data_IF_773967125875
#
_entry.id   IF_773967125875
#
_cell.length_a   1.000
_cell.length_b   1.000
_cell.length_c   1.000
_cell.angle_alpha   90.00
_cell.angle_beta   90.00
_cell.angle_gamma   90.00
#
_symmetry.space_group_name_H-M   'P 1'
#
loop_
_entity.id
_entity.type
_entity.pdbx_description
1 polymer ?
#
# COMPACT_ATOMS: atom_id res chain seq x y z
N UNK A 1 24.40 -12.09 22.24
CA UNK A 1 23.40 -11.57 21.89
C UNK A 1 23.65 -11.70 20.07
N UNK A 2 22.94 -12.52 19.67
CA UNK A 2 23.09 -12.70 17.81
C UNK A 2 22.10 -11.31 17.34
N UNK A 3 23.01 -11.17 16.01
CA UNK A 3 21.81 -9.60 15.33
C UNK A 3 20.80 -10.01 14.89
N UNK A 4 19.44 -9.18 15.19
CA UNK A 4 18.54 -9.26 14.70
C UNK A 4 18.39 -9.44 13.35
N UNK A 5 17.67 -10.66 13.34
CA UNK A 5 17.31 -11.24 11.72
C UNK A 5 17.14 -9.45 11.07
N UNK A 6 17.67 -9.21 9.63
CA UNK A 6 17.17 -8.37 8.68
C UNK A 6 15.63 -8.20 8.55
N UNK A 7 14.79 -7.13 8.44
CA UNK A 7 13.65 -7.15 8.35
C UNK A 7 12.69 -7.65 6.88
N UNK A 8 13.72 -8.04 6.29
CA UNK A 8 13.97 -8.44 5.05
C UNK A 8 13.56 -9.54 4.75
N UNK A 9 13.87 -10.59 5.77
CA UNK A 9 13.90 -12.09 5.04
C UNK A 9 12.34 -13.13 5.59
N UNK A 10 11.32 -12.36 4.78
CA UNK A 10 10.28 -13.50 5.06
C UNK A 10 9.97 -13.93 3.30
N UNK A 11 9.73 -14.69 3.56
CA UNK A 11 8.86 -15.53 2.19
C UNK A 11 7.63 -14.64 1.36
N UNK A 12 8.06 -14.58 0.60
CA UNK A 12 6.81 -14.07 -0.36
C UNK A 12 5.40 -14.48 -0.11
N UNK A 13 4.49 -13.77 -0.07
CA UNK A 13 3.25 -14.05 0.43
C UNK A 13 2.24 -15.43 -0.30
N UNK A 14 1.65 -16.26 -0.22
CA UNK A 14 1.00 -17.38 -0.66
C UNK A 14 -0.36 -16.71 -0.95
N UNK A 15 -0.29 -16.68 -2.42
CA UNK A 15 -1.76 -16.14 -2.91
C UNK A 15 -2.57 -17.24 -3.48
N UNK A 16 -3.55 -17.19 -3.05
CA UNK A 16 -5.08 -18.01 -4.07
C UNK A 16 -5.74 -16.78 -4.91
N UNK A 17 -5.54 -17.13 -6.48
CA UNK A 17 -5.88 -16.06 -7.26
C UNK A 17 -7.64 -16.89 -7.58
N UNK A 18 -8.56 -15.77 -7.35
CA UNK A 18 -10.16 -16.22 -7.14
C UNK A 18 -10.42 -15.16 -8.87
N UNK A 19 -11.82 -15.54 -8.74
CA UNK A 19 -12.44 -14.67 -10.45
C UNK A 19 -11.64 -13.21 -10.42
N UNK A 20 -11.50 -12.13 -11.12
CA UNK A 20 -11.48 -11.29 -11.67
C UNK A 20 -9.60 -10.98 -10.93
N UNK A 21 -8.93 -12.03 -11.38
CA UNK A 21 -7.39 -12.02 -10.59
C UNK A 21 -7.37 -11.41 -8.91
N UNK A 22 -8.13 -11.42 -8.09
CA UNK A 22 -8.01 -11.04 -7.01
C UNK A 22 -6.94 -12.03 -6.05
N UNK A 23 -5.90 -11.07 -5.65
CA UNK A 23 -5.33 -12.00 -4.71
C UNK A 23 -5.87 -12.10 -2.67
N UNK A 24 -5.76 -13.48 -2.83
CA UNK A 24 -6.40 -13.78 -1.63
C UNK A 24 -5.30 -14.07 -0.85
N UNK A 25 -4.71 -13.81 0.42
CA UNK A 25 -3.24 -14.18 1.36
C UNK A 25 -4.01 -15.64 1.61
N UNK A 26 -3.77 -16.98 1.33
CA UNK A 26 -4.34 -18.45 1.71
C UNK A 26 -3.76 -18.50 3.65
N UNK A 27 -2.53 -17.77 3.83
CA UNK A 27 -2.16 -18.06 5.54
C UNK A 27 -3.18 -17.59 6.37
N UNK A 28 -4.23 -15.99 5.79
CA UNK A 28 -4.87 -14.87 6.46
C UNK A 28 -6.11 -15.05 5.95
N UNK A 29 -6.53 -16.46 4.85
CA UNK A 29 -7.84 -16.36 4.57
C UNK A 29 -8.32 -14.79 3.54
N UNK A 30 -7.68 -14.07 4.25
CA UNK A 30 -8.18 -12.59 3.83
C UNK A 30 -8.07 -11.87 2.51
N UNK A 31 -8.68 -11.17 1.72
CA UNK A 31 -8.44 -10.56 0.84
C UNK A 31 -7.71 -9.23 0.78
N UNK A 32 -6.75 -8.90 -0.16
CA UNK A 32 -5.53 -8.16 0.22
C UNK A 32 -6.40 -6.28 -0.26
N UNK A 33 -7.74 -6.73 -1.48
CA UNK A 33 -9.47 -5.46 -1.28
C UNK A 33 -10.09 -5.81 -2.61
N UNK A 34 -11.04 -5.60 -2.17
CA UNK A 34 -12.23 -5.97 -2.51
C UNK A 34 -12.15 -5.68 -4.41
N UNK A 35 -12.65 -6.63 -4.62
CA UNK A 35 -12.91 -7.07 -6.29
C UNK A 35 -13.89 -5.43 -7.02
N UNK A 36 -14.86 -5.30 -6.30
CA UNK A 36 -15.59 -4.36 -6.79
C UNK A 36 -15.09 -2.74 -5.97
N UNK A 37 -14.38 -2.63 -7.13
CA UNK A 37 -13.67 -0.89 -6.79
C UNK A 37 -12.98 -0.66 -5.40
N UNK A 38 -12.21 -1.59 -5.27
CA UNK A 38 -11.04 -1.21 -4.29
C UNK A 38 -10.44 0.20 -4.47
N UNK A 39 -10.07 0.65 -6.05
CA UNK A 39 -9.59 2.05 -5.93
C UNK A 39 -10.08 2.93 -5.43
N UNK A 40 -11.84 3.09 -5.91
CA UNK A 40 -12.85 3.95 -5.13
C UNK A 40 -13.08 4.10 -3.55
N UNK A 41 -12.66 2.63 -2.97
CA UNK A 41 -12.72 2.40 -1.68
C UNK A 41 -11.56 2.61 -0.99
N UNK A 42 -9.90 2.72 -1.85
CA UNK A 42 -9.03 2.98 -1.01
C UNK A 42 -9.18 4.55 -0.90
N UNK A 43 -9.66 5.41 -2.37
CA UNK A 43 -9.81 6.59 -2.31
C UNK A 43 -10.56 7.34 -1.41
N UNK A 44 -11.88 6.78 -1.09
CA UNK A 44 -12.72 7.09 -0.03
C UNK A 44 -12.30 6.70 1.60
N UNK A 45 -11.74 5.79 1.87
CA UNK A 45 -11.64 5.50 3.07
C UNK A 45 -10.11 5.68 3.53
N UNK A 46 -8.98 5.03 2.60
CA UNK A 46 -7.82 5.69 3.06
C UNK A 46 -7.38 7.27 3.31
N UNK A 47 -7.53 7.58 2.03
CA UNK A 47 -6.78 9.61 1.87
C UNK A 47 -8.03 10.02 2.89
N UNK A 48 -9.27 9.52 2.68
CA UNK A 48 -10.25 10.75 3.80
C UNK A 48 -9.73 10.50 5.14
N UNK A 49 -9.29 9.05 5.85
CA UNK A 49 -9.05 8.76 6.97
C UNK A 49 -7.84 9.76 7.44
N UNK A 50 -6.89 9.72 6.40
CA UNK A 50 -5.39 10.43 6.89
C UNK A 50 -6.03 11.96 6.39
N UNK A 51 -7.21 12.11 5.95
CA UNK A 51 -7.73 14.33 5.47
C UNK A 51 -6.85 14.63 4.84
N UNK A 52 -6.29 13.43 3.77
CA UNK A 52 -5.34 13.91 2.77
C UNK A 52 -6.29 14.92 1.61
N UNK A 53 -5.98 15.90 0.77
CA UNK A 53 -4.56 16.19 1.31
C UNK A 53 -4.08 17.37 2.20
N UNK A 54 -5.52 17.88 2.86
CA UNK A 54 -5.28 18.96 3.48
C UNK A 54 -3.87 19.10 4.83
N UNK A 55 -4.36 17.64 5.15
CA UNK A 55 -3.12 17.45 6.75
C UNK A 55 -1.62 17.38 6.04
N UNK A 56 -1.48 17.63 4.78
CA UNK A 56 -0.35 18.10 4.77
C UNK A 56 -0.24 19.54 3.58
N UNK A 57 -0.96 20.41 3.65
CA UNK A 57 -0.96 21.48 2.80
C UNK A 57 0.32 22.22 4.16
N UNK A 58 0.91 23.39 3.78
CA UNK A 58 1.66 23.80 4.44
C UNK A 58 3.35 23.57 5.55
N UNK A 59 3.39 21.89 5.13
CA UNK A 59 4.35 21.61 5.99
C UNK A 59 5.01 21.03 4.91
N UNK A 60 6.90 21.19 4.73
CA UNK A 60 7.73 21.03 4.27
C UNK A 60 8.14 19.56 3.95
N UNK A 61 7.44 18.79 4.85
CA UNK A 61 7.66 17.38 4.91
C UNK A 61 7.12 16.46 5.73
N UNK A 62 5.75 15.60 4.99
CA UNK A 62 4.85 15.18 5.52
C UNK A 62 5.47 13.31 5.53
N UNK A 63 4.81 12.46 6.52
CA UNK A 63 5.01 11.69 6.97
C UNK A 63 3.98 10.32 6.83
N UNK A 64 3.98 9.27 6.56
CA UNK A 64 2.83 8.49 6.61
C UNK A 64 3.92 7.00 6.96
N UNK A 65 2.70 6.63 8.12
CA UNK A 65 3.17 4.97 8.37
C UNK A 65 1.99 4.07 8.02
N UNK A 66 2.48 3.00 7.68
CA UNK A 66 1.30 2.26 7.08
C UNK A 66 1.81 1.17 7.89
N UNK A 67 0.84 -0.22 8.18
CA UNK A 67 0.85 -1.33 8.48
C UNK A 67 0.35 -2.72 7.50
N UNK A 68 0.99 -3.63 6.55
CA UNK A 68 0.58 -3.98 6.05
C UNK A 68 0.59 -3.40 4.48
N UNK A 69 1.55 -3.48 3.80
CA UNK A 69 2.12 -2.48 2.52
C UNK A 69 0.94 -3.52 1.29
N UNK A 70 0.96 -4.63 1.72
CA UNK A 70 -0.14 -5.91 0.63
C UNK A 70 0.46 -5.20 -1.30
N UNK A 71 -0.74 -5.16 -1.88
CA UNK A 71 -0.30 -5.16 -3.10
C UNK A 71 0.58 -3.33 -3.53
N UNK A 72 0.79 -2.57 -2.81
CA UNK A 72 0.90 -1.06 -2.66
C UNK A 72 -0.11 -0.15 -2.94
N UNK A 73 -1.54 -0.55 -3.25
CA UNK A 73 -2.20 -0.21 -3.36
C UNK A 73 -2.48 1.29 -2.63
N UNK A 74 -2.93 1.25 -1.60
CA UNK A 74 -2.77 3.07 -0.78
C UNK A 74 -1.64 3.74 -1.16
N UNK A 75 -0.62 3.23 -1.07
CA UNK A 75 0.72 3.99 -1.56
C UNK A 75 0.77 4.90 -2.90
N UNK A 76 0.35 4.10 -3.66
CA UNK A 76 0.16 4.50 -5.45
C UNK A 76 -0.59 5.34 -5.18
N UNK A 77 -2.27 5.21 -4.48
CA UNK A 77 -2.69 5.93 -4.75
C UNK A 77 -2.95 7.60 -3.74
N UNK A 78 -2.26 7.48 -3.13
CA UNK A 78 -1.44 8.57 -1.82
C UNK A 78 -0.48 9.44 -3.03
N UNK A 79 0.81 8.16 -3.45
CA UNK A 79 1.56 9.02 -4.50
C UNK A 79 0.52 9.93 -5.83
N UNK A 80 -0.31 9.31 -6.42
CA UNK A 80 -0.88 10.10 -7.44
C UNK A 80 -1.76 11.25 -6.47
N UNK A 81 -2.39 11.46 -5.51
CA UNK A 81 -2.59 12.67 -5.07
C UNK A 81 -1.46 13.59 -4.54
N UNK A 82 -0.02 13.30 -4.11
CA UNK A 82 0.49 13.99 -3.97
C UNK A 82 1.03 14.48 -5.09
N UNK A 83 1.25 13.98 -6.24
CA UNK A 83 2.10 14.39 -7.05
C UNK A 83 0.58 16.00 -7.25
N UNK A 84 -0.44 15.65 -7.63
CA UNK A 84 -1.49 16.74 -7.78
C UNK A 84 -1.64 17.57 -7.53
N UNK A 85 -1.11 17.58 -5.66
CA UNK A 85 -1.00 18.80 -4.92
C UNK A 85 -0.16 19.11 -3.93
N UNK A 86 0.99 18.53 -4.17
CA UNK A 86 2.16 19.18 -3.09
C UNK A 86 2.62 20.23 -3.97
N UNK A 87 2.91 21.43 -2.97
CA UNK A 87 3.76 22.42 -3.56
C UNK A 87 5.13 22.00 -4.17
N UNK A 88 6.03 23.14 -4.36
CA UNK A 88 7.42 22.55 -5.02
C UNK A 88 8.11 22.71 -3.46
N UNK A 89 9.17 21.52 -3.51
CA UNK A 89 9.98 21.54 -2.30
C UNK A 89 9.50 21.06 -1.29
N UNK A 90 8.21 20.36 -0.97
CA UNK A 90 7.54 19.32 -0.87
C UNK A 90 8.05 18.35 -0.61
N UNK A 91 8.41 17.35 0.44
CA UNK A 91 8.50 15.63 0.90
C UNK A 91 7.49 15.14 1.62
N UNK A 92 7.10 13.98 0.79
CA UNK A 92 6.68 12.92 1.39
C UNK A 92 7.46 11.80 1.39
N UNK A 93 7.12 11.38 3.16
CA UNK A 93 7.86 10.25 3.24
C UNK A 93 7.02 9.00 3.84
N UNK A 94 6.83 7.88 3.08
CA UNK A 94 5.65 6.94 3.20
C UNK A 94 6.17 5.40 3.62
N UNK A 95 6.54 5.19 4.99
CA UNK A 95 6.88 4.10 5.95
C UNK A 95 6.26 2.71 6.30
N UNK A 96 6.50 1.92 5.00
CA UNK A 96 4.88 0.89 5.12
C UNK A 96 6.31 -0.14 6.32
N UNK A 97 5.19 -1.79 6.93
CA UNK A 97 6.03 -2.83 7.02
C UNK A 97 4.75 -3.76 6.91
N UNK A 98 5.42 -4.85 5.89
CA UNK A 98 4.90 -5.79 5.87
C UNK A 98 5.66 -7.21 5.90
N UNK A 99 4.90 -8.33 6.51
CA UNK A 99 5.18 -9.48 6.78
C UNK A 99 5.39 -10.68 5.87
N UNK A 100 4.77 -10.32 4.56
CA UNK A 100 4.41 -11.19 3.34
C UNK A 100 4.97 -10.84 2.34
N UNK A 101 5.83 -9.92 2.18
CA UNK A 101 5.50 -9.00 0.64
C UNK A 101 5.41 -9.84 -0.49
N UNK A 102 4.84 -9.56 -1.32
CA UNK A 102 3.89 -9.94 -2.85
C UNK A 102 5.79 -9.88 -3.48
N UNK A 103 6.16 -11.40 -4.52
CA UNK A 103 6.74 -10.47 -5.06
C UNK A 103 6.15 -9.78 -6.70
N UNK A 104 7.06 -9.75 -7.58
CA UNK A 104 7.39 -8.75 -8.45
C UNK A 104 6.37 -9.42 -9.27
N UNK A 105 6.04 -10.69 -9.92
CA UNK A 105 5.08 -10.99 -11.01
C UNK A 105 3.80 -11.09 -10.02
N UNK A 106 3.69 -11.30 -8.82
CA UNK A 106 2.92 -11.06 -8.20
C UNK A 106 2.35 -9.67 -7.69
N UNK A 107 2.74 -8.76 -7.93
CA UNK A 107 2.34 -7.31 -7.70
C UNK A 107 1.70 -7.00 -9.10
N UNK A 108 2.46 -7.70 -10.33
CA UNK A 108 2.24 -7.06 -11.54
C UNK A 108 0.77 -7.19 -11.84
N UNK A 109 0.52 -8.81 -11.51
CA UNK A 109 -0.53 -9.11 -11.65
C UNK A 109 -2.07 -8.73 -10.64
N UNK A 110 -1.79 -8.55 -9.72
CA UNK A 110 -2.60 -7.40 -8.52
C UNK A 110 -2.90 -6.34 -9.32
N UNK A 111 -1.79 -5.61 -9.70
CA UNK A 111 -1.84 -4.24 -10.39
C UNK A 111 -2.75 -3.78 -11.52
N UNK A 112 -3.15 -5.09 -12.58
CA UNK A 112 -3.03 -4.92 -14.22
C UNK A 112 -4.68 -4.90 -14.10
N UNK A 113 -5.56 -5.23 -13.35
CA UNK A 113 -6.45 -5.17 -13.38
C UNK A 113 -6.73 -3.92 -13.48
#
# INVERSE_FOLDING_TARGET
MNAPAPLTATPPARLDWRAHDQPVARDFEDIYYSTDGGLEECREVFLRACQLPDAWRGKDVFVIGELGFGTGLNFLTTLKLWQETARAGQRLVYISVEGFPLDKDQLIRALSG
#
